data_IF_552320443967
#
_entry.id   IF_552320443967
#
_cell.length_a   1.000
_cell.length_b   1.000
_cell.length_c   1.000
_cell.angle_alpha   90.00
_cell.angle_beta   90.00
_cell.angle_gamma   90.00
#
_symmetry.space_group_name_H-M   'P 1'
#
loop_
_entity.id
_entity.type
_entity.pdbx_description
1 polymer ?
#
# COMPACT_ATOMS: atom_id res chain seq x y z
N UNK A 1 30.61 -33.70 -69.22
CA UNK A 1 29.30 -32.50 -70.23
C UNK A 1 28.59 -31.93 -68.98
N UNK A 2 29.14 -30.74 -68.74
CA UNK A 2 28.11 -29.94 -67.54
C UNK A 2 26.79 -29.79 -68.05
N UNK A 3 25.86 -29.06 -67.32
CA UNK A 3 25.34 -28.89 -66.71
C UNK A 3 23.80 -28.60 -66.67
N UNK A 4 22.76 -29.31 -66.02
CA UNK A 4 21.21 -28.22 -65.17
C UNK A 4 20.55 -28.80 -64.19
N UNK A 5 20.00 -28.55 -63.32
CA UNK A 5 19.55 -26.81 -63.04
C UNK A 5 17.95 -27.13 -61.96
N UNK A 6 18.53 -26.11 -60.87
CA UNK A 6 17.62 -25.65 -59.76
C UNK A 6 15.80 -26.53 -59.77
N UNK A 7 15.92 -26.85 -58.11
CA UNK A 7 14.85 -26.20 -58.12
C UNK A 7 14.60 -26.53 -56.32
N UNK A 8 14.44 -25.19 -55.61
CA UNK A 8 13.49 -24.91 -54.28
C UNK A 8 13.55 -26.00 -53.12
N UNK A 9 14.12 -25.88 -51.88
CA UNK A 9 13.20 -24.58 -50.83
C UNK A 9 12.31 -25.73 -50.04
N UNK A 10 12.15 -25.72 -48.92
CA UNK A 10 11.23 -26.43 -48.05
C UNK A 10 11.36 -26.95 -46.84
N UNK A 11 12.46 -25.89 -45.77
CA UNK A 11 12.87 -26.46 -44.27
C UNK A 11 11.77 -25.93 -43.57
N UNK A 12 11.11 -26.54 -43.06
CA UNK A 12 10.22 -26.23 -41.94
C UNK A 12 10.93 -25.94 -40.97
N UNK A 13 10.97 -24.99 -40.43
CA UNK A 13 11.85 -24.54 -39.16
C UNK A 13 10.23 -24.53 -38.00
N UNK A 14 10.15 -25.36 -37.06
CA UNK A 14 9.12 -25.36 -36.29
C UNK A 14 9.97 -24.15 -35.14
N UNK A 15 9.69 -23.25 -34.96
CA UNK A 15 9.65 -22.27 -33.74
C UNK A 15 8.94 -22.30 -32.71
N UNK A 16 8.90 -23.36 -31.85
CA UNK A 16 8.53 -23.53 -30.33
C UNK A 16 8.89 -21.99 -29.21
N UNK A 17 7.69 -20.87 -29.62
CA UNK A 17 7.78 -19.52 -29.07
C UNK A 17 7.23 -20.07 -27.25
N UNK A 18 8.08 -20.56 -26.44
CA UNK A 18 8.19 -20.52 -25.22
C UNK A 18 7.81 -19.21 -24.60
N UNK A 19 6.72 -18.19 -24.87
CA UNK A 19 6.99 -17.26 -24.19
C UNK A 19 7.32 -16.78 -22.76
N UNK A 20 8.81 -16.49 -22.79
CA UNK A 20 9.10 -15.89 -21.65
C UNK A 20 9.05 -14.60 -21.96
N UNK A 21 8.16 -14.16 -21.06
CA UNK A 21 7.65 -12.73 -20.64
C UNK A 21 8.93 -12.20 -19.79
N UNK A 22 9.79 -11.63 -20.53
CA UNK A 22 11.00 -11.28 -20.17
C UNK A 22 9.95 -9.54 -19.41
N UNK A 23 10.01 -9.34 -18.03
CA UNK A 23 9.75 -8.92 -17.37
C UNK A 23 10.79 -7.21 -17.31
N UNK A 24 11.12 -7.08 -18.42
CA UNK A 24 11.94 -5.57 -18.60
C UNK A 24 11.33 -4.90 -17.39
N UNK A 25 11.82 -4.77 -16.47
CA UNK A 25 11.52 -3.75 -15.44
C UNK A 25 11.44 -2.33 -16.04
N UNK A 26 10.40 -1.81 -16.24
CA UNK A 26 10.33 -0.34 -16.59
C UNK A 26 11.45 -0.01 -15.27
N UNK A 27 11.83 1.24 -15.73
CA UNK A 27 12.81 1.73 -14.50
C UNK A 27 12.04 2.77 -13.53
N UNK A 28 12.23 3.08 -12.03
CA UNK A 28 11.71 3.82 -11.51
C UNK A 28 11.22 5.11 -11.78
N UNK A 29 10.02 5.52 -11.96
CA UNK A 29 9.47 6.60 -12.79
C UNK A 29 9.58 7.48 -11.71
N UNK A 30 10.31 8.63 -12.38
CA UNK A 30 10.87 9.85 -11.95
C UNK A 30 9.13 11.11 -12.15
N UNK A 31 9.06 12.13 -11.31
CA UNK A 31 8.55 12.85 -11.61
C UNK A 31 8.25 13.65 -13.06
N UNK A 32 7.46 13.54 -13.93
CA UNK A 32 7.13 13.81 -15.40
C UNK A 32 6.77 15.71 -15.02
N UNK A 33 6.42 16.25 -14.23
CA UNK A 33 6.17 17.71 -13.77
C UNK A 33 7.74 18.03 -13.40
N UNK A 34 8.00 19.22 -13.76
CA UNK A 34 9.65 19.28 -13.54
C UNK A 34 9.31 20.09 -11.74
N UNK A 35 10.03 19.69 -10.52
CA UNK A 35 10.32 19.88 -9.40
C UNK A 35 10.63 21.63 -9.58
N UNK A 36 10.18 22.75 -9.09
CA UNK A 36 10.31 23.83 -8.68
C UNK A 36 11.52 23.53 -7.78
N UNK A 37 11.33 22.86 -6.94
CA UNK A 37 12.05 22.50 -5.90
C UNK A 37 12.13 21.20 -5.20
N UNK A 38 13.26 20.49 -4.73
CA UNK A 38 13.26 19.39 -4.57
C UNK A 38 13.34 19.48 -3.04
N UNK A 39 12.83 18.24 -2.37
CA UNK A 39 12.92 18.12 -0.52
C UNK A 39 14.67 17.17 -1.01
N UNK A 40 15.25 17.57 0.23
CA UNK A 40 16.29 16.90 0.76
C UNK A 40 15.95 15.68 1.42
N UNK A 41 16.59 14.19 0.94
CA UNK A 41 16.41 13.13 1.52
C UNK A 41 16.58 13.45 2.98
N UNK A 42 15.56 12.33 3.87
CA UNK A 42 15.84 12.17 5.53
C UNK A 42 17.55 12.23 5.50
N UNK A 43 18.35 11.33 4.53
CA UNK A 43 19.50 11.05 4.91
C UNK A 43 20.73 11.94 4.60
N UNK A 44 20.11 13.12 3.92
CA UNK A 44 20.71 14.31 3.50
C UNK A 44 21.36 15.39 5.24
N UNK A 45 19.79 15.45 6.20
CA UNK A 45 19.61 16.24 6.61
C UNK A 45 19.87 15.76 8.01
N UNK A 46 20.88 15.74 8.87
CA UNK A 46 20.88 15.46 10.63
C UNK A 46 20.68 16.76 11.61
N UNK A 47 19.39 16.53 12.61
CA UNK A 47 19.39 17.09 13.35
C UNK A 47 20.31 17.07 14.76
N UNK A 48 21.33 18.09 15.19
CA UNK A 48 22.16 18.26 16.15
C UNK A 48 21.60 19.14 17.19
N UNK A 49 20.86 20.03 17.32
CA UNK A 49 20.34 20.01 18.61
C UNK A 49 18.81 20.85 18.25
N UNK A 50 18.40 21.28 19.60
CA UNK A 50 16.87 22.04 19.68
C UNK A 50 16.20 21.41 19.60
N UNK A 51 14.81 22.18 20.16
CA UNK A 51 13.87 21.46 19.83
C UNK A 51 12.99 20.07 19.13
N UNK A 52 13.31 20.25 18.05
CA UNK A 52 13.23 18.83 16.46
C UNK A 52 14.05 17.94 17.21
N UNK A 53 15.19 18.10 17.54
CA UNK A 53 16.47 17.31 18.07
C UNK A 53 15.66 16.21 19.63
N UNK A 54 15.15 17.47 20.01
CA UNK A 54 14.60 16.42 21.28
C UNK A 54 13.21 15.59 21.20
N UNK A 55 12.60 16.55 20.72
CA UNK A 55 11.47 15.39 19.76
C UNK A 55 12.00 14.03 19.01
N UNK A 56 12.80 14.32 18.15
CA UNK A 56 13.14 12.97 17.65
C UNK A 56 13.86 11.97 18.26
N UNK A 57 14.37 12.36 19.60
CA UNK A 57 14.73 11.75 20.47
C UNK A 57 13.79 11.15 21.35
N UNK A 58 12.83 11.49 22.12
CA UNK A 58 11.68 11.38 22.29
C UNK A 58 11.17 9.63 21.73
N UNK A 59 10.77 10.54 20.24
CA UNK A 59 10.31 9.35 19.58
C UNK A 59 10.81 8.01 18.92
N UNK A 60 12.27 8.39 19.15
CA UNK A 60 13.04 7.30 19.10
C UNK A 60 13.40 6.39 20.09
N UNK A 61 12.96 6.62 21.69
CA UNK A 61 13.10 5.90 22.84
C UNK A 61 11.54 5.63 22.73
N UNK A 62 10.27 6.08 22.75
CA UNK A 62 9.64 5.26 22.28
C UNK A 62 9.23 4.19 21.60
N UNK A 63 9.47 4.55 20.31
CA UNK A 63 10.13 3.55 19.21
C UNK A 63 10.36 2.04 19.47
N UNK A 64 11.43 2.17 20.24
CA UNK A 64 12.14 1.19 20.64
C UNK A 64 11.65 0.28 21.53
N UNK A 65 10.85 1.02 22.40
CA UNK A 65 10.30 0.46 23.46
C UNK A 65 8.76 -0.35 23.11
N UNK A 66 8.03 -0.25 22.10
CA UNK A 66 7.00 -0.84 21.56
C UNK A 66 7.58 -2.11 20.83
N UNK A 67 7.02 -3.25 21.04
CA UNK A 67 7.12 -4.60 20.92
C UNK A 67 6.36 -5.00 19.55
N UNK A 68 7.17 -5.06 18.59
CA UNK A 68 6.61 -5.65 17.26
C UNK A 68 5.78 -6.89 17.12
N UNK A 69 6.00 -7.99 17.71
CA UNK A 69 5.59 -9.20 18.25
C UNK A 69 3.93 -8.93 18.49
N UNK A 70 3.71 -8.22 19.40
CA UNK A 70 2.47 -7.68 20.07
C UNK A 70 1.58 -7.00 18.93
N UNK A 71 2.22 -5.50 17.86
CA UNK A 71 0.98 -5.17 16.48
C UNK A 71 0.99 -6.91 15.47
N UNK A 72 1.41 -7.65 15.31
CA UNK A 72 1.40 -8.94 15.12
C UNK A 72 0.98 -9.99 14.75
N UNK A 73 0.68 -10.25 16.35
CA UNK A 73 -0.33 -10.86 16.91
C UNK A 73 -1.97 -11.27 16.22
N UNK A 74 -2.69 -10.00 16.03
CA UNK A 74 -3.62 -10.28 15.16
C UNK A 74 -3.25 -10.93 13.70
N UNK A 75 -2.58 -9.94 13.27
CA UNK A 75 -2.26 -10.81 11.14
C UNK A 75 -1.61 -12.28 11.63
N UNK A 76 -1.08 -12.86 12.87
CA UNK A 76 -0.80 -14.33 12.64
C UNK A 76 -1.89 -15.26 13.24
N UNK A 77 -2.62 -14.60 13.92
CA UNK A 77 -4.09 -15.12 14.34
C UNK A 77 -4.72 -15.75 12.94
N UNK A 78 -4.71 -14.68 12.18
CA UNK A 78 -5.83 -14.65 10.97
C UNK A 78 -5.37 -15.59 10.09
N UNK A 79 -4.33 -16.15 10.58
CA UNK A 79 -3.41 -16.90 9.30
C UNK A 79 -3.22 -18.67 10.27
N UNK A 80 -3.63 -18.34 11.21
CA UNK A 80 -3.50 -19.76 11.91
C UNK A 80 -2.10 -19.86 12.68
N UNK A 81 -1.31 -18.51 12.57
CA UNK A 81 -0.29 -18.87 13.00
C UNK A 81 -0.25 -18.60 14.88
N UNK A 82 0.46 -19.73 15.49
CA UNK A 82 0.71 -19.15 16.82
C UNK A 82 1.25 -17.35 16.62
N UNK A 83 0.42 -16.63 17.61
CA UNK A 83 1.07 -15.43 18.07
C UNK A 83 2.45 -15.32 19.26
N UNK A 84 3.72 -14.40 18.99
CA UNK A 84 4.60 -14.40 19.73
C UNK A 84 4.19 -14.29 20.50
N UNK A 85 3.79 -12.92 21.31
CA UNK A 85 3.25 -12.29 22.02
C UNK A 85 1.80 -11.78 22.09
N UNK A 86 1.34 -11.39 23.67
CA UNK A 86 -0.21 -11.22 23.60
C UNK A 86 -0.09 -9.54 22.82
N UNK A 87 -1.56 -9.96 22.34
CA UNK A 87 -1.58 -8.44 21.58
C UNK A 87 -1.83 -7.13 22.37
N UNK A 88 -1.35 -6.34 22.08
CA UNK A 88 -1.75 -4.87 22.40
C UNK A 88 -3.95 -4.94 22.64
N UNK A 89 -3.78 -3.56 23.52
CA UNK A 89 -5.14 -3.38 23.52
C UNK A 89 -5.59 -2.35 22.40
N UNK A 90 -6.52 -1.42 23.01
CA UNK A 90 -6.94 -0.40 22.36
C UNK A 90 -7.69 -0.62 21.13
N UNK A 91 -7.34 0.43 20.23
CA UNK A 91 -7.98 0.32 18.67
C UNK A 91 -7.33 -0.82 17.61
N UNK A 92 -6.08 -1.54 18.40
CA UNK A 92 -5.15 -2.61 17.95
C UNK A 92 -5.75 -3.94 18.37
N UNK A 93 -6.58 -3.78 19.25
CA UNK A 93 -7.25 -5.22 19.89
C UNK A 93 -7.74 -5.79 19.10
N UNK A 94 -7.38 -7.40 19.29
CA UNK A 94 -7.92 -8.81 18.42
C UNK A 94 -9.06 -9.37 18.65
N UNK A 95 -9.66 -8.45 20.08
CA UNK A 95 -11.09 -8.83 20.66
C UNK A 95 -11.90 -7.48 20.87
N UNK A 96 -12.96 -7.50 20.05
CA UNK A 96 -14.24 -5.79 20.24
C UNK A 96 -13.94 -4.64 19.83
N UNK A 97 -12.85 -4.40 19.23
CA UNK A 97 -12.10 -3.73 18.30
C UNK A 97 -11.95 -4.23 16.59
N UNK A 98 -11.94 -3.12 15.77
CA UNK A 98 -12.37 -3.48 14.43
C UNK A 98 -11.32 -2.42 13.30
N UNK A 99 -9.76 -2.04 14.33
CA UNK A 99 -8.84 -1.14 13.70
C UNK A 99 -7.38 -2.28 13.48
N UNK A 100 -7.40 -3.40 14.11
CA UNK A 100 -6.65 -4.27 13.97
C UNK A 100 -5.81 -4.50 13.21
N UNK A 101 -3.98 -4.23 13.25
CA UNK A 101 -3.06 -4.13 12.16
C UNK A 101 -3.08 -2.65 11.91
N UNK A 102 -3.81 -1.44 11.97
CA UNK A 102 -3.23 -0.42 11.48
C UNK A 102 -1.74 0.30 12.31
N UNK A 103 -1.54 -0.37 13.59
CA UNK A 103 -0.68 0.21 14.51
C UNK A 103 0.77 -0.90 13.46
N UNK A 104 0.72 -1.36 13.14
CA UNK A 104 2.15 -2.47 12.78
C UNK A 104 2.24 -1.69 11.18
N UNK A 105 1.59 -1.37 10.66
CA UNK A 105 2.03 -0.09 9.79
C UNK A 105 2.50 1.32 9.48
N UNK A 106 1.54 1.98 10.52
CA UNK A 106 2.67 2.91 11.59
C UNK A 106 3.71 2.82 11.89
N UNK A 107 3.81 1.64 12.41
CA UNK A 107 4.98 1.63 13.45
C UNK A 107 6.31 1.10 12.24
N UNK A 108 6.70 0.38 11.22
CA UNK A 108 6.92 0.20 10.18
C UNK A 108 7.21 1.16 9.52
N UNK A 109 6.63 2.24 8.70
CA UNK A 109 6.72 3.76 8.41
C UNK A 109 7.85 4.57 9.57
N UNK A 110 6.81 4.33 10.63
CA UNK A 110 7.71 5.24 11.49
C UNK A 110 9.37 4.55 12.19
N UNK A 111 9.37 3.28 12.31
CA UNK A 111 11.14 3.04 12.08
C UNK A 111 11.73 3.49 10.87
N UNK A 112 11.40 3.19 9.59
CA UNK A 112 12.01 2.97 8.53
C UNK A 112 12.17 4.16 8.15
N UNK A 113 11.69 5.85 8.47
CA UNK A 113 11.86 6.97 8.56
C UNK A 113 12.94 7.38 9.66
N UNK A 114 12.49 6.77 10.83
CA UNK A 114 13.81 6.83 11.83
C UNK A 114 15.41 6.85 11.84
N UNK A 115 15.32 5.13 11.06
CA UNK A 115 16.39 4.79 10.67
C UNK A 115 16.99 5.49 9.40
N UNK A 116 16.45 6.43 8.60
CA UNK A 116 17.00 7.12 7.57
C UNK A 116 17.58 8.08 7.88
N UNK A 117 16.36 9.04 8.91
CA UNK A 117 16.60 10.32 9.16
C UNK A 117 17.90 10.32 10.78
N UNK A 118 18.27 9.30 10.98
CA UNK A 118 19.32 9.16 11.97
C UNK A 118 20.46 8.48 11.90
N UNK A 119 20.57 7.21 11.09
CA UNK A 119 21.45 5.99 10.66
C UNK A 119 21.71 5.39 11.87
N UNK A 120 20.55 5.15 13.09
CA UNK A 120 20.70 4.26 14.02
C UNK A 120 20.18 2.82 13.33
N UNK A 121 21.16 1.81 13.16
CA UNK A 121 20.78 0.56 13.13
C UNK A 121 19.60 -0.03 13.57
N UNK A 122 19.43 0.12 15.16
CA UNK A 122 18.26 -0.64 15.74
C UNK A 122 16.94 -0.35 14.68
N UNK A 123 16.22 1.04 14.69
CA UNK A 123 15.36 0.91 13.88
C UNK A 123 15.40 0.36 12.48
N UNK A 124 16.36 0.31 11.86
CA UNK A 124 16.91 -0.89 10.68
C UNK A 124 16.07 -2.43 10.71
N UNK A 125 16.74 -2.77 11.89
CA UNK A 125 16.47 -4.10 12.52
C UNK A 125 14.91 -4.31 12.78
N UNK A 126 14.27 -3.05 13.37
CA UNK A 126 13.18 -3.04 13.78
C UNK A 126 12.22 -3.42 12.54
N UNK A 127 12.38 -2.56 11.15
CA UNK A 127 11.87 -2.65 10.52
C UNK A 127 12.19 -4.34 9.29
N UNK A 128 13.14 -4.61 9.14
CA UNK A 128 13.75 -5.50 8.67
C UNK A 128 12.45 -7.06 9.55
N UNK A 129 12.51 -6.56 10.81
CA UNK A 129 12.05 -7.93 11.40
C UNK A 129 10.47 -7.67 11.15
N UNK A 130 9.94 -6.97 11.25
CA UNK A 130 7.97 -6.65 11.01
C UNK A 130 8.03 -7.13 9.23
N UNK A 131 8.68 -6.76 8.78
CA UNK A 131 8.49 -7.28 7.27
C UNK A 131 9.05 -8.93 7.26
N UNK A 132 9.57 -9.15 7.77
CA UNK A 132 10.10 -10.84 7.90
C UNK A 132 8.89 -11.34 8.57
N UNK A 133 8.49 -10.70 9.05
CA UNK A 133 7.36 -11.54 10.16
C UNK A 133 5.83 -11.20 9.09
N UNK A 134 6.01 -9.94 8.05
CA UNK A 134 4.68 -10.07 7.18
C UNK A 134 4.65 -11.04 6.09
N UNK A 135 6.21 -11.42 5.79
CA UNK A 135 6.05 -12.07 4.91
C UNK A 135 5.48 -13.50 4.83
N UNK A 136 6.18 -14.13 6.17
CA UNK A 136 5.63 -15.47 7.16
C UNK A 136 4.00 -15.33 6.88
N UNK A 137 3.52 -14.36 7.24
CA UNK A 137 1.74 -14.55 7.33
C UNK A 137 1.46 -14.55 6.27
N UNK A 138 2.10 -13.45 4.97
CA UNK A 138 1.29 -13.00 3.71
C UNK A 138 1.68 -14.76 2.99
N UNK A 139 3.22 -15.55 2.98
CA UNK A 139 3.20 -16.80 2.39
C UNK A 139 2.41 -17.90 2.72
N UNK A 140 1.95 -17.46 4.21
CA UNK A 140 1.17 -18.81 5.09
C UNK A 140 -0.67 -18.53 4.30
N UNK A 141 -0.96 -17.24 4.51
CA UNK A 141 -1.95 -16.71 3.69
C UNK A 141 -2.13 -17.20 2.24
N UNK A 142 -0.99 -17.05 0.90
CA UNK A 142 -1.34 -17.53 -0.10
C UNK A 142 -2.02 -16.75 -1.27
N UNK A 143 -2.45 -15.93 -0.77
CA UNK A 143 -3.55 -15.08 -1.44
C UNK A 143 -2.94 -13.71 -1.83
N UNK A 144 -1.95 -13.01 -1.45
CA UNK A 144 -1.58 -11.98 -1.67
C UNK A 144 -2.00 -10.82 0.11
N UNK A 145 -3.04 -11.48 -0.33
CA UNK A 145 -3.80 -10.23 1.16
C UNK A 145 -2.75 -10.10 2.48
N UNK A 146 -2.57 -9.14 3.03
CA UNK A 146 -2.03 -9.09 4.05
C UNK A 146 -2.85 -7.69 4.88
N UNK A 147 -3.54 -8.30 6.31
CA UNK A 147 -4.84 -7.86 7.21
C UNK A 147 -4.81 -8.26 8.55
N UNK A 148 -5.32 -7.73 9.40
CA UNK A 148 -5.57 -8.55 11.21
C UNK A 148 -7.31 -8.27 10.91
N UNK A 149 -7.42 -7.56 10.37
CA UNK A 149 -8.79 -7.04 10.65
C UNK A 149 -10.04 -7.89 10.96
N UNK A 150 -11.18 -7.86 11.63
CA UNK A 150 -12.39 -8.64 11.46
C UNK A 150 -13.93 -7.38 11.47
N UNK A 151 -14.55 -8.11 11.27
CA UNK A 151 -16.06 -7.59 11.84
C UNK A 151 -16.67 -7.90 13.33
N UNK A 152 -17.41 -7.25 13.53
CA UNK A 152 -17.79 -7.56 15.43
C UNK A 152 -17.82 -9.22 15.61
N UNK A 153 -18.08 -9.70 14.57
CA UNK A 153 -18.48 -11.42 14.82
C UNK A 153 -17.25 -11.74 14.98
N UNK A 154 -16.09 -11.60 14.73
CA UNK A 154 -15.07 -12.17 14.51
C UNK A 154 -14.20 -12.81 13.25
N UNK A 155 -15.38 -12.41 12.25
CA UNK A 155 -15.18 -12.57 10.78
C UNK A 155 -14.11 -11.99 10.09
N UNK A 156 -12.97 -12.93 9.36
CA UNK A 156 -12.02 -12.37 9.29
C UNK A 156 -12.09 -11.83 7.72
N UNK A 157 -11.40 -10.49 7.47
CA UNK A 157 -11.05 -9.15 6.59
C UNK A 157 -11.39 -9.70 5.27
N UNK A 158 -10.59 -10.99 4.80
CA UNK A 158 -10.23 -11.47 3.51
C UNK A 158 -11.53 -12.14 3.45
N UNK A 159 -12.51 -12.44 4.14
CA UNK A 159 -13.97 -12.83 3.82
C UNK A 159 -14.47 -12.27 3.42
N UNK A 160 -14.63 -10.66 3.90
CA UNK A 160 -15.71 -9.98 3.97
C UNK A 160 -14.96 -9.04 2.96
N UNK A 161 -13.87 -9.00 2.22
CA UNK A 161 -13.49 -8.56 1.39
C UNK A 161 -14.02 -9.20 -0.44
N UNK A 162 -14.27 -10.83 0.18
CA UNK A 162 -14.79 -11.76 -0.53
C UNK A 162 -16.18 -11.03 -1.17
N UNK A 163 -17.01 -10.65 -0.16
CA UNK A 163 -18.47 -10.40 0.14
C UNK A 163 -18.48 -8.99 -1.39
N UNK A 164 -17.31 -7.92 -0.84
CA UNK A 164 -17.44 -6.99 -1.58
C UNK A 164 -17.04 -7.07 -2.89
N UNK A 165 -16.11 -7.99 -3.18
CA UNK A 165 -15.80 -8.59 -4.58
C UNK A 165 -16.42 -9.33 -5.48
N UNK A 166 -17.83 -9.33 -4.41
CA UNK A 166 -19.28 -10.37 -5.06
C UNK A 166 -19.85 -9.14 -5.17
N UNK A 167 -20.08 -7.91 -5.00
CA UNK A 167 -20.66 -6.99 -5.10
C UNK A 167 -21.87 -6.56 -3.72
N UNK A 168 -21.72 -7.77 -2.91
CA UNK A 168 -22.36 -7.39 -1.49
C UNK A 168 -21.08 -6.10 -0.75
N UNK A 169 -22.04 -4.94 -0.64
CA UNK A 169 -21.53 -3.92 -0.53
C UNK A 169 -22.53 -2.92 0.65
N UNK A 170 -22.30 -2.70 1.86
CA UNK A 170 -23.01 -2.22 2.90
C UNK A 170 -22.02 -1.26 3.49
N UNK A 171 -22.15 0.37 3.32
CA UNK A 171 -21.16 1.11 3.39
C UNK A 171 -21.59 2.22 4.01
N UNK A 172 -20.83 2.89 5.32
CA UNK A 172 -20.87 3.89 5.70
C UNK A 172 -19.85 4.97 6.01
N UNK A 173 -19.95 5.96 6.32
CA UNK A 173 -18.45 7.11 6.66
C UNK A 173 -16.98 6.17 7.39
N UNK A 174 -17.79 4.70 8.12
CA UNK A 174 -16.58 4.38 8.85
C UNK A 174 -16.79 2.58 8.83
N UNK A 175 -17.71 2.10 8.14
CA UNK A 175 -17.92 0.67 8.16
C UNK A 175 -18.25 0.17 6.69
N UNK A 176 -17.36 -0.85 6.71
CA UNK A 176 -17.42 -1.55 5.20
C UNK A 176 -17.85 -2.64 5.59
N UNK A 177 -18.81 -3.70 4.96
CA UNK A 177 -19.56 -5.01 5.70
C UNK A 177 -19.36 -4.98 7.02
N UNK A 178 -19.35 -4.14 7.79
CA UNK A 178 -19.26 -4.86 9.34
C UNK A 178 -17.52 -4.53 9.86
N UNK A 179 -16.74 -3.78 8.76
CA UNK A 179 -15.54 -3.45 9.45
C UNK A 179 -15.25 -2.18 9.71
N UNK A 180 -14.74 -1.96 10.84
CA UNK A 180 -14.14 0.04 10.37
C UNK A 180 -13.24 0.14 10.11
N UNK A 181 -13.33 0.76 8.82
CA UNK A 181 -12.76 1.33 8.18
C UNK A 181 -11.21 0.41 7.41
N UNK A 182 -11.64 -0.27 6.72
CA UNK A 182 -10.56 -1.83 6.35
C UNK A 182 -9.72 -1.01 5.45
N UNK A 183 -10.13 -0.40 4.15
CA UNK A 183 -8.98 0.13 3.50
C UNK A 183 -8.02 0.93 4.09
N UNK A 184 -8.73 1.73 5.18
CA UNK A 184 -7.54 2.90 6.19
C UNK A 184 -6.72 1.41 6.72
N UNK A 185 -6.93 0.89 7.22
CA UNK A 185 -6.01 -0.50 8.05
C UNK A 185 -4.89 -0.70 6.97
N UNK A 186 -5.78 -1.45 5.78
CA UNK A 186 -4.52 -2.15 4.98
C UNK A 186 -4.03 -1.02 4.50
N UNK A 187 -3.97 0.47 3.99
CA UNK A 187 -3.43 1.57 3.58
C UNK A 187 -2.21 1.71 4.72
N UNK A 188 -2.62 1.32 6.05
CA UNK A 188 -1.17 1.82 6.90
C UNK A 188 -0.02 0.55 6.70
N UNK A 189 -0.71 -0.43 6.60
CA UNK A 189 0.05 -1.79 6.35
C UNK A 189 1.30 -1.45 4.54
N UNK A 190 0.45 -1.10 3.55
CA UNK A 190 0.93 -0.63 2.02
C UNK A 190 1.57 0.53 2.60
N UNK A 191 1.75 2.01 3.25
CA UNK A 191 2.49 2.79 3.67
C UNK A 191 4.02 2.45 4.62
N UNK A 192 3.45 1.47 4.76
CA UNK A 192 4.75 1.00 5.73
C UNK A 192 5.96 -0.30 5.38
N UNK A 193 5.33 -0.84 3.71
CA UNK A 193 5.98 -2.00 3.38
C UNK A 193 6.96 -0.69 2.64
N UNK A 194 5.92 0.18 1.77
CA UNK A 194 6.12 1.40 0.65
C UNK A 194 7.35 2.17 1.25
N UNK A 195 7.53 2.53 2.78
CA UNK A 195 8.53 2.98 3.54
C UNK A 195 10.00 2.09 4.03
N UNK A 196 9.85 1.03 3.92
CA UNK A 196 10.53 -0.18 4.46
C UNK A 196 11.19 -0.01 3.45
N UNK A 197 10.83 0.00 2.04
CA UNK A 197 11.08 -0.19 0.95
C UNK A 197 12.15 1.04 0.50
N UNK A 198 11.87 2.02 0.88
CA UNK A 198 12.40 3.49 0.26
C UNK A 198 13.62 3.96 1.11
N UNK A 199 13.25 3.82 2.18
CA UNK A 199 14.06 4.05 3.54
C UNK A 199 15.20 3.21 4.05
N UNK A 200 14.66 1.90 4.12
CA UNK A 200 15.98 1.05 4.92
C UNK A 200 16.74 0.08 3.37
N UNK A 201 15.86 0.49 2.52
CA UNK A 201 16.25 -0.66 1.13
C UNK A 201 16.11 -1.84 0.92
N UNK A 202 15.22 -2.28 1.85
CA UNK A 202 14.47 -3.65 1.90
C UNK A 202 13.33 -4.22 0.82
N UNK A 203 13.83 -4.90 -0.05
CA UNK A 203 13.57 -5.46 -1.56
C UNK A 203 12.46 -6.30 -0.88
N UNK A 204 12.25 -7.38 0.28
CA UNK A 204 11.21 -8.25 0.87
C UNK A 204 9.79 -7.54 0.76
N UNK A 205 10.13 -6.02 1.15
CA UNK A 205 8.91 -5.21 1.37
C UNK A 205 8.35 -4.96 0.04
N UNK A 206 8.51 -4.68 -0.41
CA UNK A 206 8.15 -4.19 -2.23
C UNK A 206 8.08 -5.60 -2.47
N UNK A 207 8.18 -6.80 -2.80
CA UNK A 207 7.65 -8.27 -2.89
C UNK A 207 6.12 -8.47 -2.21
N UNK A 208 6.68 -7.97 -1.24
CA UNK A 208 5.19 -8.17 -0.24
C UNK A 208 3.76 -7.23 -0.44
N UNK A 209 4.30 -6.09 -1.16
CA UNK A 209 3.81 -4.93 -1.30
C UNK A 209 2.93 -4.96 -2.87
N UNK A 210 3.80 -5.65 -3.60
CA UNK A 210 3.31 -5.84 -4.91
C UNK A 210 1.97 -7.33 -4.95
N UNK A 211 2.59 -8.16 -4.15
CA UNK A 211 1.21 -9.47 -4.15
C UNK A 211 0.05 -8.48 -3.69
N UNK A 212 0.02 -7.98 -2.67
CA UNK A 212 -0.76 -7.36 -2.18
C UNK A 212 -1.97 -6.33 -2.92
N UNK A 213 -0.99 -5.52 -2.92
CA UNK A 213 -2.14 -4.61 -5.09
C UNK A 213 -1.99 -5.64 -5.68
N UNK A 214 -1.76 -6.73 -5.40
CA UNK A 214 -2.51 -7.75 -6.97
C UNK A 214 -3.34 -8.13 -6.23
N UNK A 215 -3.42 -8.26 -4.73
CA UNK A 215 -4.62 -8.89 -4.50
C UNK A 215 -6.05 -7.93 -4.18
N UNK A 216 -5.62 -6.84 -4.18
CA UNK A 216 -6.59 -5.60 -4.08
C UNK A 216 -7.26 -5.29 -5.70
N UNK A 217 -6.39 -5.12 -6.43
CA UNK A 217 -6.54 -5.51 -8.21
C UNK A 217 -7.69 -6.33 -8.43
N UNK A 218 -7.49 -7.48 -7.80
CA UNK A 218 -8.84 -8.92 -8.18
C UNK A 218 -9.70 -8.83 -7.25
N UNK A 219 -9.79 -7.73 -6.30
CA UNK A 219 -11.01 -7.71 -5.40
C UNK A 219 -11.57 -6.35 -5.87
N UNK A 220 -11.33 -5.33 -6.70
CA UNK A 220 -11.83 -3.98 -7.07
C UNK A 220 -12.00 -4.42 -8.69
N UNK A 221 -10.91 -5.26 -9.26
CA UNK A 221 -11.85 -5.40 -11.04
C UNK A 221 -12.95 -6.15 -11.35
N UNK A 222 -13.52 -6.55 -9.97
CA UNK A 222 -15.02 -7.47 -10.44
C UNK A 222 -15.71 -6.05 -10.37
N UNK A 223 -15.64 -5.07 -9.67
CA UNK A 223 -16.75 -3.98 -9.10
C UNK A 223 -16.82 -2.89 -10.48
N UNK A 224 -18.29 -2.83 -10.59
CA UNK A 224 -18.09 -1.21 -12.10
C UNK A 224 -18.08 -0.24 -11.29
N UNK A 225 -18.28 0.92 -11.72
CA UNK A 225 -18.42 2.41 -10.73
C UNK A 225 -19.09 2.56 -9.99
N UNK A 226 -20.35 2.30 -9.89
CA UNK A 226 -21.15 2.56 -9.14
C UNK A 226 -21.48 2.04 -7.42
N UNK A 227 -20.55 0.58 -7.75
CA UNK A 227 -20.11 -0.18 -6.57
C UNK A 227 -18.68 0.27 -6.36
N UNK A 228 -18.25 0.55 -6.59
CA UNK A 228 -16.43 1.38 -6.35
C UNK A 228 -16.86 2.54 -5.66
N UNK A 229 -17.81 3.29 -5.97
CA UNK A 229 -18.24 4.34 -5.49
C UNK A 229 -19.28 4.52 -4.27
N UNK A 230 -19.85 3.65 -4.19
CA UNK A 230 -20.91 2.67 -3.33
C UNK A 230 -19.42 2.77 -1.32
N UNK A 231 -18.40 1.54 -2.17
CA UNK A 231 -17.46 1.73 -1.27
C UNK A 231 -16.69 2.54 -1.03
N UNK A 232 -16.80 3.02 -1.52
CA UNK A 232 -15.44 4.72 -0.99
C UNK A 232 -16.26 5.85 -0.10
N UNK A 233 -17.38 5.49 -0.33
CA UNK A 233 -17.97 5.92 0.83
C UNK A 233 -17.79 5.84 2.58
N UNK A 234 -16.51 4.68 2.97
CA UNK A 234 -16.06 4.39 3.32
C UNK A 234 -14.65 4.97 3.94
N UNK A 235 -14.09 5.38 4.47
CA UNK A 235 -12.73 5.53 4.76
C UNK A 235 -12.02 4.51 4.15
N UNK A 236 -11.04 5.38 2.91
CA UNK A 236 -9.86 4.35 2.57
C UNK A 236 -8.22 5.01 2.74
N UNK A 237 -8.37 5.94 3.94
CA UNK A 237 -6.95 6.86 3.66
C UNK A 237 -6.54 6.99 2.43
N UNK A 238 -5.05 6.45 2.40
CA UNK A 238 -4.53 7.13 0.99
C UNK A 238 -4.16 5.85 -0.22
N UNK A 239 -5.24 5.48 -0.44
CA UNK A 239 -5.17 4.24 -0.86
C UNK A 239 -4.52 4.42 -2.54
N UNK A 240 -5.27 5.78 -2.80
CA UNK A 240 -4.59 6.18 -4.19
C UNK A 240 -3.10 6.27 -4.44
N UNK A 241 -2.98 7.05 -3.11
CA UNK A 241 -1.51 7.29 -2.78
C UNK A 241 -0.37 6.26 -2.74
N UNK A 242 -0.47 5.67 -1.87
CA UNK A 242 0.53 4.27 -1.82
C UNK A 242 0.18 3.49 -3.82
N UNK A 243 -0.72 3.19 -3.76
CA UNK A 243 -0.79 2.13 -5.55
C UNK A 243 -0.38 3.03 -6.34
N UNK A 244 -0.48 4.62 -6.69
CA UNK A 244 0.83 5.42 -7.60
C UNK A 244 1.98 5.40 -7.23
N UNK A 245 2.56 5.56 -5.67
CA UNK A 245 3.43 5.13 -5.21
C UNK A 245 3.91 3.68 -5.55
N UNK A 246 3.76 2.91 -5.60
CA UNK A 246 3.80 1.27 -6.22
C UNK A 246 4.30 1.58 -7.99
N UNK A 247 3.64 2.52 -8.48
CA UNK A 247 3.44 2.64 -10.15
C UNK A 247 5.06 3.46 -10.00
N UNK A 248 5.23 4.34 -9.35
CA UNK A 248 6.97 4.82 -9.51
C UNK A 248 8.08 4.07 -8.90
N UNK A 249 7.59 3.11 -8.21
CA UNK A 249 8.57 1.73 -7.71
C UNK A 249 8.76 1.06 -8.66
N UNK A 250 7.89 0.71 -9.23
CA UNK A 250 7.91 -0.62 -9.95
C UNK A 250 8.05 -0.11 -11.88
N UNK A 251 7.84 0.74 -12.19
CA UNK A 251 7.35 1.38 -13.55
C UNK A 251 5.79 0.37 -13.98
N UNK A 252 5.25 -0.20 -13.13
CA UNK A 252 4.10 -1.13 -13.94
C UNK A 252 2.75 -0.27 -14.09
N UNK A 253 2.35 0.37 -14.97
CA UNK A 253 1.10 0.85 -15.17
C UNK A 253 -0.36 0.29 -14.43
N UNK A 254 -0.52 -1.05 -14.45
CA UNK A 254 -1.48 -1.55 -13.27
C UNK A 254 -1.42 -0.81 -12.28
N UNK A 255 -0.94 -0.38 -11.50
CA UNK A 255 -0.67 0.12 -10.03
C UNK A 255 -1.22 1.73 -10.08
N UNK A 256 -0.90 2.74 -11.01
CA UNK A 256 -1.51 3.65 -11.32
C UNK A 256 -3.02 3.34 -11.79
N UNK A 257 -3.12 2.70 -12.88
CA UNK A 257 -4.54 2.39 -13.09
C UNK A 257 -5.55 1.88 -11.31
N UNK A 258 -4.75 1.03 -10.94
CA UNK A 258 -5.63 0.99 -9.75
C UNK A 258 -5.70 1.78 -8.80
N UNK A 259 -4.77 3.00 -8.61
CA UNK A 259 -5.13 4.22 -8.01
C UNK A 259 -5.59 4.77 -7.88
N UNK A 260 -6.55 4.82 -9.35
CA UNK A 260 -7.89 5.66 -10.29
C UNK A 260 -8.77 4.77 -9.24
N UNK A 261 -9.20 3.33 -9.08
CA UNK A 261 -9.93 2.85 -8.40
C UNK A 261 -10.58 3.68 -7.09
N UNK A 262 -9.65 4.40 -6.15
CA UNK A 262 -9.73 5.02 -5.07
C UNK A 262 -10.14 6.51 -5.47
N UNK A 263 -10.74 6.88 -6.94
CA UNK A 263 -10.96 8.31 -6.63
C UNK A 263 -12.70 8.25 -6.37
N UNK A 264 -12.64 9.06 -4.95
CA UNK A 264 -13.82 9.42 -4.86
C UNK A 264 -14.82 10.35 -4.83
N UNK A 265 -15.51 10.37 -6.42
CA UNK A 265 -16.08 11.55 -6.82
C UNK A 265 -16.98 12.35 -6.16
N UNK A 266 -17.78 11.71 -5.05
CA UNK A 266 -18.35 13.03 -4.15
C UNK A 266 -17.44 13.99 -3.39
N UNK A 267 -16.41 13.46 -3.69
CA UNK A 267 -15.40 14.93 -2.72
C UNK A 267 -14.55 15.40 -3.73
N UNK A 268 -14.19 14.52 -4.56
CA UNK A 268 -13.08 15.50 -5.79
C UNK A 268 -13.50 16.05 -6.24
N UNK A 269 -14.98 16.05 -7.38
CA UNK A 269 -15.54 16.64 -8.37
C UNK A 269 -15.99 18.03 -8.02
N UNK A 270 -16.88 17.88 -6.91
CA UNK A 270 -16.66 19.66 -6.41
C UNK A 270 -15.60 20.02 -6.30
N UNK A 271 -14.46 19.79 -5.46
CA UNK A 271 -13.15 20.53 -5.25
C UNK A 271 -12.60 21.05 -6.95
N UNK A 272 -12.44 20.07 -7.97
CA UNK A 272 -12.01 20.19 -8.94
C UNK A 272 -12.81 21.53 -9.43
N UNK A 273 -14.41 22.29 -9.46
CA UNK A 273 -14.89 22.90 -9.87
C UNK A 273 -14.82 24.31 -8.96
N UNK A 274 -13.62 23.87 -8.02
CA UNK A 274 -13.83 25.20 -6.76
C UNK A 274 -14.76 25.05 -5.71
N UNK A 275 -15.56 24.04 -5.78
CA UNK A 275 -16.64 24.28 -4.73
C UNK A 275 -15.90 23.38 -3.86
N UNK A 276 -16.27 24.54 -2.27
CA UNK A 276 -16.26 23.67 -1.26
C UNK A 276 -17.10 22.94 -0.35
N UNK A 277 -16.80 21.09 -0.47
CA UNK A 277 -18.07 20.49 0.21
C UNK A 277 -17.23 19.43 1.37
N UNK A 278 -16.37 20.47 2.24
CA UNK A 278 -15.42 20.02 3.10
C UNK A 278 -16.20 20.25 4.41
N UNK A 279 -17.14 21.03 4.51
CA UNK A 279 -17.87 21.55 5.72
C UNK A 279 -19.13 19.98 6.37
N UNK A 280 -18.35 19.60 7.74
CA UNK A 280 -19.13 18.63 8.47
C UNK A 280 -18.49 17.43 7.71
N UNK A 281 -17.44 17.17 7.17
CA UNK A 281 -16.90 15.58 6.26
C UNK A 281 -15.51 15.88 7.71
N UNK A 282 -15.33 14.35 7.74
CA UNK A 282 -13.76 13.74 8.78
C UNK A 282 -12.34 14.28 7.82
N UNK A 283 -12.02 15.04 8.50
CA UNK A 283 -10.80 15.85 7.82
C UNK A 283 -9.39 15.05 7.79
N UNK A 284 -9.79 13.72 8.73
CA UNK A 284 -8.24 13.36 8.45
C UNK A 284 -9.07 11.79 7.12
N UNK A 285 -10.49 11.75 6.71
CA UNK A 285 -10.26 10.86 5.81
C UNK A 285 -9.94 12.07 4.39
N UNK A 286 -10.31 12.99 4.22
CA UNK A 286 -10.15 13.78 3.05
C UNK A 286 -9.09 14.03 2.70
N UNK A 287 -7.69 14.50 3.66
CA UNK A 287 -6.96 15.02 3.47
C UNK A 287 -5.84 13.61 2.44
N UNK A 288 -5.73 12.69 2.96
CA UNK A 288 -4.70 11.58 1.94
C UNK A 288 -5.49 11.52 0.53
N UNK A 289 -6.94 11.84 0.66
CA UNK A 289 -7.89 11.62 -0.76
C UNK A 289 -6.81 12.39 -1.71
N UNK A 290 -6.85 13.36 -1.48
CA UNK A 290 -6.25 14.21 -1.99
C UNK A 290 -4.77 14.65 -2.12
N UNK A 291 -4.15 14.07 -1.26
CA UNK A 291 -2.48 13.90 -1.43
C UNK A 291 -2.12 12.77 -2.40
N UNK A 292 -2.85 11.39 -2.75
CA UNK A 292 -3.34 10.68 -3.77
C UNK A 292 -3.67 11.12 -5.46
N UNK A 293 -4.09 12.11 -5.23
CA UNK A 293 -4.22 13.12 -6.21
C UNK A 293 -3.00 13.72 -6.84
N UNK A 294 -1.96 14.52 -5.77
CA UNK A 294 -0.63 15.61 -6.06
C UNK A 294 0.01 14.90 -6.76
N UNK A 295 0.00 13.31 -5.90
CA UNK A 295 1.47 12.42 -6.41
C UNK A 295 0.74 12.14 -7.22
N UNK A 296 0.02 11.49 -7.97
CA UNK A 296 -0.24 10.69 -8.86
C UNK A 296 0.44 11.79 -10.33
N UNK A 297 -0.61 12.79 -10.04
CA UNK A 297 -0.09 14.01 -10.95
C UNK A 297 1.40 14.52 -11.24
N UNK A 298 2.27 14.34 -9.89
CA UNK A 298 3.56 14.68 -10.13
C UNK A 298 4.15 13.59 -10.95
N UNK A 299 3.55 11.69 -10.71
CA UNK A 299 4.09 10.77 -11.71
C UNK A 299 3.28 10.58 -13.27
N UNK A 300 2.24 11.62 -13.79
CA UNK A 300 1.53 10.97 -14.84
C UNK A 300 1.75 12.32 -15.73
N UNK A 301 1.86 13.49 -15.10
CA UNK A 301 1.47 14.67 -15.70
C UNK A 301 -0.27 15.01 -15.95
N UNK A 302 -0.69 13.72 -15.56
CA UNK A 302 -2.68 14.00 -15.89
C UNK A 302 -3.08 15.25 -15.52
N UNK A 303 -3.71 16.06 -16.43
CA UNK A 303 -4.06 17.24 -15.29
C UNK A 303 -5.66 17.24 -14.89
N UNK A 304 -6.42 15.91 -15.27
CA UNK A 304 -7.51 15.41 -14.59
C UNK A 304 -7.14 15.26 -12.75
N UNK A 305 -5.85 15.10 -12.47
CA UNK A 305 -5.57 14.58 -11.26
C UNK A 305 -5.26 15.87 -10.46
N UNK A 306 -4.94 16.80 -12.04
CA UNK A 306 -4.35 18.36 -11.14
C UNK A 306 -4.91 19.40 -11.59
N UNK A 307 -6.82 19.71 -10.53
CA UNK A 307 -7.20 21.06 -11.02
C UNK A 307 -7.46 21.19 -9.39
#
# INVERSE_FOLDING_TARGET
MSPLNRTRFGQVIVLACVGLASFVGAGQITNVIPDAARPLPLTAVRLMGGPLKHAQNLIGRYLLELEPDRMLAGYRLRTGLEPKAQPYGGWDSVKGKQLTGHIAGHYLSAVSLMYAATGDPRFKERADYLVKELKEVQDKRGTGYLGAITDNSGTDGAALFGQVAAGDIRSSSFDLNGMWSPWYTLHKTFAGLRDAYRYTGNRTALEIEIKFAEWADRILSKLDDAKIQKMLNTEFGGMNEVLADLYADTGDTRWVVLSHRFDHRAVIEPLKRGEDCLAGLHGNTQVPKLLGHIVRYAYTGDDTDGA
#
